data_IF_493862195750
#
_entry.id   IF_493862195750
#
_cell.length_a   1.000
_cell.length_b   1.000
_cell.length_c   1.000
_cell.angle_alpha   90.00
_cell.angle_beta   90.00
_cell.angle_gamma   90.00
#
_symmetry.space_group_name_H-M   'P 1'
#
loop_
_entity.id
_entity.type
_entity.pdbx_description
1 polymer ?
#
# COMPACT_ATOMS: atom_id res chain seq x y z
N UNK A 1 12.13 34.10 15.26
CA UNK A 1 11.66 32.27 14.70
C UNK A 1 10.99 31.73 15.40
N UNK A 2 9.83 31.68 15.19
CA UNK A 2 8.78 30.73 15.58
C UNK A 2 9.15 29.90 14.55
N UNK A 3 8.90 28.43 14.51
CA UNK A 3 9.77 27.41 13.28
C UNK A 3 7.94 27.34 12.80
N UNK A 4 7.85 27.59 11.78
CA UNK A 4 6.91 27.52 10.75
C UNK A 4 6.27 26.25 10.67
N UNK A 5 7.59 25.36 10.93
CA UNK A 5 6.88 23.58 10.35
C UNK A 5 6.46 23.23 12.03
N UNK A 6 6.38 23.58 13.13
CA UNK A 6 6.26 22.88 14.28
C UNK A 6 4.80 22.13 14.27
N UNK A 7 4.06 23.06 14.07
CA UNK A 7 2.57 22.86 14.31
C UNK A 7 2.23 21.56 13.07
N UNK A 8 2.39 21.84 11.55
CA UNK A 8 2.71 20.74 10.72
C UNK A 8 3.64 19.67 10.67
N UNK A 9 4.19 19.74 11.13
CA UNK A 9 4.41 18.36 11.71
C UNK A 9 4.12 17.50 13.16
N UNK A 10 3.59 18.33 13.99
CA UNK A 10 2.67 17.56 14.90
C UNK A 10 1.43 16.83 14.31
N UNK A 11 0.64 17.66 13.57
CA UNK A 11 -0.09 17.29 12.92
C UNK A 11 0.35 16.46 12.28
N UNK A 12 0.83 16.09 11.17
CA UNK A 12 1.64 14.57 10.64
C UNK A 12 1.97 13.53 11.54
N UNK A 13 2.85 14.01 12.56
CA UNK A 13 3.15 13.05 13.68
C UNK A 13 1.58 12.31 14.25
N UNK A 14 0.64 13.11 14.60
CA UNK A 14 -0.75 12.36 14.95
C UNK A 14 -1.37 11.27 14.14
N UNK A 15 -1.73 12.26 12.87
CA UNK A 15 -2.03 10.85 11.60
C UNK A 15 -1.25 10.17 11.53
N UNK A 16 0.10 9.98 11.21
CA UNK A 16 0.90 8.50 11.86
C UNK A 16 0.35 7.64 12.96
N UNK A 17 0.84 8.22 13.93
CA UNK A 17 0.39 7.81 15.00
C UNK A 17 -0.89 7.02 15.39
N UNK A 18 -2.04 7.46 14.94
CA UNK A 18 -3.07 6.87 14.60
C UNK A 18 -3.00 5.92 13.63
N UNK A 19 -2.46 5.99 12.37
CA UNK A 19 -2.37 5.13 11.33
C UNK A 19 -1.23 3.79 11.79
N UNK A 20 -0.68 4.22 12.81
CA UNK A 20 0.87 3.14 13.35
C UNK A 20 -0.14 1.92 14.28
N UNK A 21 -1.03 3.07 15.21
CA UNK A 21 -2.30 2.25 16.12
C UNK A 21 -3.16 0.90 15.09
N UNK A 22 -4.01 1.79 14.02
CA UNK A 22 -4.76 0.95 13.36
C UNK A 22 -3.84 -0.20 12.62
N UNK A 23 -2.62 0.02 12.17
CA UNK A 23 -1.73 -1.20 11.99
C UNK A 23 -0.87 -2.25 12.62
N UNK A 24 -1.33 -1.93 14.17
CA UNK A 24 -0.32 -2.40 15.23
C UNK A 24 -0.48 -3.95 15.06
N UNK A 25 -1.89 -4.48 14.51
CA UNK A 25 -1.80 -6.06 14.68
C UNK A 25 -1.37 -6.64 13.49
N UNK A 26 -1.45 -5.94 12.52
CA UNK A 26 -0.67 -6.54 11.41
C UNK A 26 1.35 -6.70 11.36
N UNK A 27 1.56 -6.25 12.66
CA UNK A 27 2.87 -6.03 13.25
C UNK A 27 4.02 -5.13 11.92
N UNK A 28 3.05 -3.95 12.22
CA UNK A 28 3.42 -3.21 10.99
C UNK A 28 4.66 -2.18 12.00
N UNK A 29 5.28 -1.60 11.29
CA UNK A 29 6.80 -1.15 11.63
C UNK A 29 6.74 0.50 10.39
N UNK A 30 6.34 1.34 11.44
CA UNK A 30 6.95 2.85 10.57
C UNK A 30 8.94 3.17 10.42
N UNK A 31 8.88 3.16 8.71
CA UNK A 31 10.32 3.64 8.21
C UNK A 31 10.80 4.56 8.94
N UNK A 32 12.13 5.01 9.30
CA UNK A 32 12.84 6.10 9.41
C UNK A 32 13.89 6.29 9.21
N UNK A 33 14.73 7.54 9.94
CA UNK A 33 16.36 7.76 9.94
C UNK A 33 16.54 6.65 11.25
N UNK A 34 18.28 6.03 10.90
CA UNK A 34 18.66 5.45 11.46
C UNK A 34 20.25 6.15 11.61
N UNK A 35 21.31 5.89 12.74
CA UNK A 35 22.33 6.15 12.91
C UNK A 35 23.23 5.18 13.41
N UNK A 36 24.47 4.81 12.38
CA UNK A 36 25.52 3.72 12.42
C UNK A 36 26.46 4.25 12.11
N UNK A 37 27.72 4.13 13.27
CA UNK A 37 29.14 4.68 13.36
C UNK A 37 29.44 6.45 12.35
N UNK A 38 28.19 7.02 13.18
CA UNK A 38 28.12 8.39 12.79
C UNK A 38 27.89 8.95 11.19
N UNK A 39 27.11 7.85 10.53
CA UNK A 39 26.33 8.24 9.29
C UNK A 39 24.72 7.77 9.52
N UNK A 40 24.41 8.58 8.36
CA UNK A 40 22.62 8.87 9.10
C UNK A 40 22.47 7.99 7.89
N UNK A 41 21.30 6.58 8.00
CA UNK A 41 20.42 6.22 6.86
C UNK A 41 19.10 6.09 6.71
N UNK A 42 18.48 5.57 5.85
CA UNK A 42 17.36 5.94 5.69
C UNK A 42 16.87 4.76 5.09
N UNK A 43 15.53 4.13 6.41
CA UNK A 43 15.02 2.73 6.02
C UNK A 43 13.97 2.94 4.94
N UNK A 44 13.38 3.92 4.59
CA UNK A 44 12.46 4.23 3.35
C UNK A 44 13.01 4.26 2.21
N UNK A 45 14.80 4.59 2.11
CA UNK A 45 15.66 4.69 0.87
C UNK A 45 15.81 3.67 0.63
N UNK A 46 16.26 2.78 1.55
CA UNK A 46 16.50 1.20 1.81
C UNK A 46 15.72 0.44 1.00
N UNK A 47 14.37 0.58 1.22
CA UNK A 47 13.05 -0.10 1.19
C UNK A 47 12.92 -0.34 -0.76
N UNK A 48 13.02 1.32 -1.32
CA UNK A 48 13.15 2.02 -2.46
C UNK A 48 14.03 1.07 -3.17
N UNK A 49 15.57 1.00 -2.92
CA UNK A 49 16.89 0.18 -3.24
C UNK A 49 16.03 -0.80 -3.27
N UNK A 50 15.68 -1.57 -2.96
CA UNK A 50 15.12 -3.13 -2.15
C UNK A 50 14.32 -3.32 -3.61
N UNK A 51 13.36 -2.29 -3.66
CA UNK A 51 12.19 -2.69 -5.10
C UNK A 51 12.95 -2.16 -6.36
N UNK A 52 13.84 -1.09 -6.53
CA UNK A 52 15.27 -1.25 -7.52
C UNK A 52 15.88 -2.21 -7.81
N UNK A 53 16.62 -2.71 -6.88
CA UNK A 53 17.74 -3.63 -7.68
C UNK A 53 17.40 -4.90 -6.78
N UNK A 54 16.32 -5.53 -6.29
CA UNK A 54 15.94 -6.49 -5.50
C UNK A 54 16.97 -7.09 -4.66
N UNK A 55 17.33 -5.92 -4.18
CA UNK A 55 18.61 -6.50 -2.98
C UNK A 55 18.35 -5.68 -1.38
N UNK A 56 18.30 -6.26 -0.32
CA UNK A 56 18.63 -5.25 0.72
C UNK A 56 19.84 -4.40 0.96
N UNK A 57 19.80 -3.43 1.19
CA UNK A 57 21.36 -2.62 0.91
C UNK A 57 21.18 -1.38 2.06
N UNK A 58 21.99 -1.04 3.15
CA UNK A 58 21.52 0.48 3.79
C UNK A 58 22.13 1.74 2.78
N UNK A 59 21.18 2.04 2.83
CA UNK A 59 21.22 3.68 1.87
C UNK A 59 21.46 4.86 2.83
N UNK A 60 22.96 5.58 2.67
CA UNK A 60 22.65 6.94 3.41
C UNK A 60 21.76 7.74 3.01
N UNK A 61 21.57 8.89 3.51
CA UNK A 61 21.07 10.11 3.50
C UNK A 61 22.56 10.59 3.06
N UNK A 62 21.85 11.33 1.87
CA UNK A 62 22.94 12.46 0.99
C UNK A 62 22.30 13.79 0.63
N UNK A 63 23.33 14.78 0.75
CA UNK A 63 22.66 16.19 0.05
C UNK A 63 22.07 16.02 -1.40
N UNK A 64 21.87 14.70 -1.90
CA UNK A 64 21.70 14.72 -3.29
C UNK A 64 20.17 14.57 -3.41
N UNK A 65 19.15 14.49 -4.62
CA UNK A 65 18.26 14.02 -5.13
C UNK A 65 18.17 12.56 -5.13
N UNK A 66 17.05 11.63 -3.96
CA UNK A 66 17.47 10.32 -4.30
C UNK A 66 17.59 9.49 -5.66
N UNK A 67 16.87 9.70 -6.60
CA UNK A 67 17.01 9.26 -7.61
C UNK A 67 18.45 9.21 -8.98
N UNK A 68 19.16 10.23 -8.13
CA UNK A 68 20.43 9.81 -8.81
C UNK A 68 21.82 8.92 -8.56
N UNK A 69 20.93 8.69 -7.12
CA UNK A 69 22.13 7.44 -6.67
C UNK A 69 21.39 5.85 -6.60
N UNK A 70 20.04 6.05 -6.05
CA UNK A 70 18.96 4.78 -6.21
C UNK A 70 19.45 3.69 -7.51
N UNK A 71 19.10 3.02 -7.47
CA UNK A 71 19.09 1.70 -7.96
C UNK A 71 20.32 1.06 -8.71
N UNK A 72 20.92 1.20 -9.89
CA UNK A 72 21.97 0.41 -10.43
C UNK A 72 21.59 -0.47 -10.45
N UNK A 73 20.46 -1.06 -11.19
CA UNK A 73 20.18 -2.43 -12.19
C UNK A 73 19.22 -2.05 -13.52
N UNK A 74 19.40 -2.49 -14.25
CA UNK A 74 18.43 -2.39 -15.55
C UNK A 74 17.63 -3.18 -15.00
N UNK A 75 16.45 -2.62 -15.70
CA UNK A 75 14.85 -3.60 -15.70
C UNK A 75 14.31 -4.08 -17.39
N UNK A 76 14.82 -5.12 -17.39
CA UNK A 76 14.15 -5.29 -18.91
C UNK A 76 12.65 -6.25 -18.42
N UNK A 77 11.79 -5.53 -19.65
CA UNK A 77 10.41 -6.61 -19.40
C UNK A 77 10.40 -6.95 -20.77
N UNK A 78 9.83 -8.26 -21.04
CA UNK A 78 9.38 -9.05 -21.89
C UNK A 78 7.70 -8.75 -21.46
N UNK A 79 7.23 -9.87 -22.70
CA UNK A 79 5.62 -10.01 -22.60
C UNK A 79 4.60 -10.47 -21.34
N UNK A 80 5.24 -11.35 -20.81
CA UNK A 80 5.05 -12.50 -19.44
C UNK A 80 5.83 -12.13 -18.01
N UNK A 81 7.17 -11.60 -18.02
CA UNK A 81 7.87 -12.01 -17.56
C UNK A 81 9.50 -10.56 -17.05
N UNK A 82 9.68 -9.88 -16.34
CA UNK A 82 11.00 -9.09 -16.70
C UNK A 82 11.51 -9.61 -16.32
N UNK A 83 12.89 -9.10 -15.69
CA UNK A 83 14.56 -9.75 -15.61
C UNK A 83 15.22 -8.45 -14.75
N UNK A 84 15.26 -7.85 -13.58
CA UNK A 84 16.52 -7.17 -13.40
C UNK A 84 18.04 -8.13 -13.57
N UNK A 85 19.01 -6.94 -14.06
CA UNK A 85 20.28 -7.21 -13.92
C UNK A 85 21.18 -7.33 -12.69
N UNK A 86 21.68 -8.42 -12.71
CA UNK A 86 22.63 -8.75 -11.50
C UNK A 86 24.20 -8.89 -12.22
N UNK A 87 24.85 -8.95 -11.21
CA UNK A 87 26.35 -8.99 -11.63
C UNK A 87 26.40 -11.01 -11.00
N UNK A 88 25.74 -11.31 -10.45
CA UNK A 88 25.59 -12.45 -10.19
C UNK A 88 24.27 -13.03 -10.11
N UNK A 89 23.13 -13.86 -10.27
CA UNK A 89 22.39 -14.29 -10.24
C UNK A 89 21.42 -13.19 -10.48
N UNK A 90 20.80 -13.43 -12.14
CA UNK A 90 19.61 -12.20 -12.07
C UNK A 90 18.22 -12.31 -12.23
N UNK A 91 17.56 -11.82 -10.51
CA UNK A 91 16.34 -12.19 -10.58
C UNK A 91 15.42 -12.02 -11.66
N UNK A 92 14.09 -12.91 -12.15
CA UNK A 92 13.32 -12.80 -12.54
C UNK A 92 11.79 -12.68 -12.08
N UNK A 93 10.86 -11.82 -12.71
CA UNK A 93 9.51 -11.74 -11.69
C UNK A 93 8.68 -11.74 -12.53
N UNK A 94 7.01 -11.46 -12.02
CA UNK A 94 6.22 -11.68 -13.22
C UNK A 94 5.19 -9.99 -12.21
N UNK A 95 4.59 -9.94 -12.40
CA UNK A 95 3.09 -8.55 -12.47
C UNK A 95 1.98 -9.15 -12.55
N UNK A 96 1.42 -9.35 -11.31
CA UNK A 96 -0.07 -9.59 -11.43
C UNK A 96 -0.75 -8.40 -11.02
N UNK A 97 -1.86 -7.79 -11.99
CA UNK A 97 -2.42 -7.16 -11.97
C UNK A 97 -3.92 -7.35 -11.42
N UNK A 98 -4.33 -7.20 -10.37
CA UNK A 98 -5.63 -7.74 -10.13
C UNK A 98 -7.14 -6.50 -10.15
N UNK A 99 -7.40 -6.00 -10.94
CA UNK A 99 -8.38 -4.93 -11.17
C UNK A 99 -10.02 -4.70 -11.04
N UNK A 100 -10.54 -6.02 -10.27
CA UNK A 100 -11.59 -6.21 -9.84
C UNK A 100 -11.43 -7.63 -8.68
N UNK A 101 -11.76 -7.72 -7.41
CA UNK A 101 -12.26 -8.26 -6.56
C UNK A 101 -13.59 -9.04 -7.03
N UNK A 102 -13.84 -10.49 -6.34
CA UNK A 102 -15.20 -11.34 -6.68
C UNK A 102 -16.13 -10.48 -5.79
N UNK A 103 -17.49 -10.87 -5.86
CA UNK A 103 -18.04 -10.39 -5.44
C UNK A 103 -18.30 -10.28 -3.94
N UNK A 104 -17.50 -12.02 -3.78
CA UNK A 104 -17.52 -12.93 -2.35
C UNK A 104 -16.36 -12.69 -2.19
N UNK A 105 -15.21 -11.70 -0.78
CA UNK A 105 -14.01 -12.18 -0.06
C UNK A 105 -14.53 -12.34 1.00
N UNK A 106 -13.37 -13.49 0.93
CA UNK A 106 -13.07 -14.07 2.69
C UNK A 106 -11.47 -14.05 2.93
N UNK A 107 -10.89 -13.96 4.27
CA UNK A 107 -10.10 -14.58 4.08
C UNK A 107 -9.13 -15.47 3.58
N UNK A 108 -8.11 -15.24 2.92
CA UNK A 108 -7.37 -16.36 2.29
C UNK A 108 -7.32 -16.38 0.85
N UNK A 109 -8.24 -15.14 0.39
CA UNK A 109 -7.98 -15.28 -1.36
C UNK A 109 -6.58 -15.32 -1.75
N UNK A 110 -5.17 -14.74 -1.34
CA UNK A 110 -4.03 -14.63 -1.58
C UNK A 110 -3.46 -16.15 -1.10
N UNK A 111 -3.96 -16.71 -0.40
CA UNK A 111 -3.29 -17.41 0.30
C UNK A 111 -2.50 -19.26 -0.94
N UNK A 112 -3.01 -19.01 -1.84
CA UNK A 112 -2.67 -20.00 -3.16
C UNK A 112 -1.47 -18.87 -3.53
N UNK A 113 -1.54 -17.88 -3.73
CA UNK A 113 -0.39 -17.14 -4.38
C UNK A 113 0.80 -16.96 -2.92
N UNK A 114 0.58 -16.90 -1.53
CA UNK A 114 1.84 -16.60 -0.50
C UNK A 114 2.06 -17.95 -0.20
N UNK A 115 1.47 -19.47 -0.89
CA UNK A 115 1.74 -20.14 -0.61
C UNK A 115 3.54 -20.69 -1.68
N UNK A 116 3.06 -20.03 -2.25
CA UNK A 116 4.52 -19.81 -3.32
C UNK A 116 5.83 -19.53 -2.69
N UNK A 117 6.74 -20.30 -3.36
CA UNK A 117 8.59 -20.03 -2.45
C UNK A 117 9.37 -19.12 -3.53
N UNK A 118 8.55 -17.72 -3.44
CA UNK A 118 9.30 -16.63 -4.29
C UNK A 118 8.92 -15.43 -3.34
N UNK A 119 9.71 -14.51 -3.40
CA UNK A 119 8.83 -12.92 -2.57
C UNK A 119 8.34 -12.20 -3.33
N UNK A 120 7.49 -12.19 -2.38
CA UNK A 120 6.10 -10.72 -2.52
C UNK A 120 6.20 -9.25 -2.91
N UNK A 121 6.27 -8.79 -3.97
CA UNK A 121 5.92 -7.15 -3.68
C UNK A 121 4.16 -6.86 -3.87
N UNK A 122 3.44 -6.70 -3.15
CA UNK A 122 1.79 -6.69 -3.47
C UNK A 122 2.03 -5.04 -3.36
N UNK A 123 1.48 -4.10 -3.87
CA UNK A 123 1.14 -3.18 -3.87
C UNK A 123 -0.41 -3.05 -3.91
N UNK A 124 -0.92 -1.91 -2.89
CA UNK A 124 -2.26 -1.63 -3.03
C UNK A 124 -3.38 -0.25 -3.25
N UNK A 125 -3.67 -0.01 -4.19
CA UNK A 125 -4.12 1.52 -4.46
C UNK A 125 -5.14 1.56 -3.77
N UNK A 126 -5.38 2.71 -3.08
CA UNK A 126 -6.51 2.90 -2.15
C UNK A 126 -7.06 4.32 -2.47
N UNK A 127 -8.43 4.72 -2.61
CA UNK A 127 -8.94 6.53 -2.56
C UNK A 127 -9.50 6.53 -1.54
N UNK A 128 -9.26 7.37 -0.72
CA UNK A 128 -9.78 7.50 1.12
C UNK A 128 -11.36 8.46 -0.37
N UNK A 129 -12.46 8.09 0.14
CA UNK A 129 -13.52 9.05 0.06
C UNK A 129 -13.81 9.32 1.18
N UNK A 130 -14.60 11.12 1.12
CA UNK A 130 -15.30 11.33 2.58
C UNK A 130 -16.11 10.57 2.91
N UNK A 131 -16.41 10.71 4.70
CA UNK A 131 -17.84 10.17 5.11
C UNK A 131 -18.79 10.60 4.04
N UNK A 132 -19.90 11.85 3.86
CA UNK A 132 -20.45 12.32 3.60
C UNK A 132 -20.69 11.62 2.09
N UNK A 133 -19.78 11.83 1.40
CA UNK A 133 -19.66 11.19 -0.29
C UNK A 133 -20.22 9.88 -0.55
N UNK A 134 -19.39 8.89 0.94
CA UNK A 134 -19.01 7.27 0.44
C UNK A 134 -20.48 7.16 1.47
N UNK A 135 -21.16 7.75 2.34
CA UNK A 135 -22.94 7.31 2.35
C UNK A 135 -23.77 7.76 1.62
N UNK A 136 -23.40 9.01 0.36
CA UNK A 136 -24.38 9.09 -0.69
C UNK A 136 -23.98 8.48 -1.64
N UNK A 137 -22.74 7.91 -1.82
CA UNK A 137 -22.83 6.67 -3.00
C UNK A 137 -23.22 5.14 -2.59
N UNK A 138 -23.46 4.60 -1.57
CA UNK A 138 -23.47 3.62 -1.12
C UNK A 138 -25.33 4.02 -1.03
N UNK A 139 -25.77 4.98 -0.43
CA UNK A 139 -27.80 5.28 -0.66
C UNK A 139 -27.83 5.39 -2.00
N UNK A 140 -27.48 5.81 -3.21
CA UNK A 140 -27.71 6.04 -4.61
C UNK A 140 -27.46 4.73 -5.21
N UNK A 141 -26.82 3.41 -4.44
CA UNK A 141 -26.37 2.46 -5.28
C UNK A 141 -27.38 1.73 -4.92
N UNK A 142 -28.07 1.07 -3.23
CA UNK A 142 -29.01 0.78 -2.94
C UNK A 142 -30.05 0.67 -3.75
N UNK A 143 -30.48 2.74 -3.92
CA UNK A 143 -32.06 2.82 -4.56
C UNK A 143 -31.95 2.34 -6.08
N UNK A 144 -31.05 2.19 -6.48
CA UNK A 144 -30.21 1.79 -8.28
C UNK A 144 -30.96 0.50 -7.62
N UNK A 145 -30.49 -0.12 -6.63
CA UNK A 145 -30.60 -2.08 -6.84
C UNK A 145 -32.20 -2.23 -6.18
N UNK A 146 -32.66 -1.19 -5.68
CA UNK A 146 -34.09 -1.91 -5.65
C UNK A 146 -35.13 -1.44 -6.24
N UNK A 147 -34.74 -0.18 -7.27
CA UNK A 147 -35.56 -0.36 -8.61
C UNK A 147 -35.33 -1.52 -9.95
N UNK A 148 -34.08 -2.16 -9.37
CA UNK A 148 -33.89 -3.18 -10.92
C UNK A 148 -34.50 -4.21 -9.77
N UNK A 149 -35.99 -4.71 -10.26
CA UNK A 149 -36.84 -6.32 -9.66
C UNK A 149 -35.37 -7.51 -9.76
N UNK A 150 -34.32 -7.78 -10.51
CA UNK A 150 -33.50 -8.55 -10.29
C UNK A 150 -32.15 -8.56 -9.63
N UNK A 151 -32.10 -7.61 -8.43
CA UNK A 151 -31.36 -7.53 -7.14
C UNK A 151 -30.91 -8.77 -6.76
N UNK A 152 -29.74 -8.66 -6.75
CA UNK A 152 -28.91 -9.95 -5.49
C UNK A 152 -28.84 -9.92 -4.09
N UNK A 153 -30.25 -10.08 -3.38
CA UNK A 153 -30.68 -9.58 -1.87
C UNK A 153 -29.31 -9.92 -0.96
N UNK A 154 -28.59 -10.73 -1.09
CA UNK A 154 -27.67 -10.58 -0.39
C UNK A 154 -26.69 -9.27 -0.40
N UNK A 155 -26.64 -9.17 -1.58
CA UNK A 155 -25.52 -7.43 -2.10
C UNK A 155 -25.98 -6.89 -1.53
N UNK A 156 -27.62 -6.48 -1.38
CA UNK A 156 -28.03 -5.25 -1.08
C UNK A 156 -28.24 -5.26 0.53
N UNK A 157 -28.42 -6.20 1.21
CA UNK A 157 -28.08 -6.24 2.62
C UNK A 157 -26.71 -6.01 2.86
N UNK A 158 -25.29 -6.22 1.91
CA UNK A 158 -24.41 -6.00 2.43
C UNK A 158 -23.60 -4.48 2.24
N UNK A 159 -24.81 -4.12 1.39
CA UNK A 159 -24.14 -2.71 1.09
C UNK A 159 -25.22 -2.22 2.06
N UNK A 160 -26.35 -1.71 3.16
CA UNK A 160 -26.99 -1.66 3.83
C UNK A 160 -26.04 -1.75 5.01
N UNK A 161 -25.50 -3.02 5.64
CA UNK A 161 -24.18 -3.22 6.44
C UNK A 161 -23.07 -1.95 6.42
N UNK A 162 -22.67 -1.77 5.42
CA UNK A 162 -21.61 -0.81 4.46
C UNK A 162 -21.57 0.09 5.12
N UNK A 163 -23.18 0.52 4.80
CA UNK A 163 -23.65 1.77 5.42
C UNK A 163 -23.37 2.58 6.65
N UNK A 164 -24.28 1.79 7.25
CA UNK A 164 -24.49 1.99 8.99
C UNK A 164 -23.00 1.53 9.45
N UNK A 165 -21.88 0.84 8.98
CA UNK A 165 -20.15 1.45 9.79
C UNK A 165 -19.57 1.98 8.87
N UNK A 166 -19.92 2.63 7.78
CA UNK A 166 -19.20 4.20 7.61
C UNK A 166 -20.16 5.58 8.15
N UNK A 167 -21.01 5.04 8.70
CA UNK A 167 -22.41 6.36 9.41
C UNK A 167 -21.80 6.19 10.79
N UNK A 168 -21.33 4.87 11.46
CA UNK A 168 -20.75 4.96 12.76
C UNK A 168 -19.84 4.95 12.97
N UNK A 169 -18.71 5.49 11.44
CA UNK A 169 -17.24 5.51 11.41
C UNK A 169 -16.45 4.50 12.09
N UNK A 170 -16.88 3.17 11.79
CA UNK A 170 -16.17 2.12 11.29
C UNK A 170 -15.25 1.55 9.90
#
# INVERSE_FOLDING_TARGET
>A
NKNIFEEPINDMNEICGRLSTYLSRFHSRRLGLYEENNIVYSEQLTLFQKLLSGRWQKVRVTNSPCYTYLGGKDLFFGNDAGQITASDHAPYFRCIEIKDYFQETDAGIFDALMSLPVEYVQTSSLTPIDKQSAIKALDDQIDKLEMTDDAAKSLLADLKVGLDMVSSGY
#
